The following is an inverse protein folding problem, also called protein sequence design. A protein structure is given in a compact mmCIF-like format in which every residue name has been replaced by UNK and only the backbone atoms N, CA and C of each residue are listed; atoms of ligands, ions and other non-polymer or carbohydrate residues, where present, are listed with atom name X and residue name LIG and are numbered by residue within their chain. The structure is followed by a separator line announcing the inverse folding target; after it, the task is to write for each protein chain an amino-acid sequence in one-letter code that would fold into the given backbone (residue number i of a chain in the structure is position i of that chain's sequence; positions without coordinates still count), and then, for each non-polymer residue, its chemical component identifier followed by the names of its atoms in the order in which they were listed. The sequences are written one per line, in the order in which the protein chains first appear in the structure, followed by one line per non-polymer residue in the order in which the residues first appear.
data_IF_827224305051
#
_entry.id   IF_827224305051
#
_cell.length_a   1.000
_cell.length_b   1.000
_cell.length_c   1.000
_cell.angle_alpha   90.00
_cell.angle_beta   90.00
_cell.angle_gamma   90.00
#
_symmetry.space_group_name_H-M   'P 1'
#
loop_
_entity.id
_entity.type
_entity.pdbx_description
1 polymer ?
#
# COMPACT_ATOMS: atom_id res chain seq x y z
N UNK A 1 32.87 -3.38 12.84
CA UNK A 1 32.85 -4.19 11.56
C UNK A 1 33.00 -4.01 10.33
N UNK A 2 34.45 -4.26 9.21
CA UNK A 2 34.35 -3.91 7.81
C UNK A 2 33.57 -5.04 7.08
N UNK A 3 32.13 -4.91 7.29
CA UNK A 3 31.34 -5.09 5.99
C UNK A 3 31.10 -4.67 4.73
N UNK A 4 31.74 -3.13 4.64
CA UNK A 4 31.64 -2.50 3.50
C UNK A 4 32.37 -2.66 2.33
N UNK A 5 33.28 -4.09 2.70
CA UNK A 5 34.33 -4.43 1.36
C UNK A 5 33.73 -5.63 1.18
N UNK A 6 32.54 -6.04 1.31
CA UNK A 6 31.82 -7.47 0.77
C UNK A 6 30.99 -7.20 -0.15
N UNK A 7 30.21 -6.26 0.09
CA UNK A 7 29.12 -5.39 -0.25
C UNK A 7 29.36 -4.63 -1.67
N UNK A 8 30.70 -4.38 -1.86
CA UNK A 8 31.09 -3.17 -2.89
C UNK A 8 31.03 -4.62 -4.18
N UNK A 9 30.83 -5.72 -4.34
CA UNK A 9 31.07 -6.73 -5.05
C UNK A 9 29.60 -6.69 -5.45
N UNK A 10 28.65 -6.93 -4.89
CA UNK A 10 27.42 -7.35 -4.72
C UNK A 10 26.64 -6.91 -6.44
N UNK A 11 26.79 -5.53 -6.47
CA UNK A 11 26.44 -5.21 -7.36
C UNK A 11 26.99 -6.32 -9.18
N UNK A 12 28.49 -6.24 -9.25
CA UNK A 12 29.13 -7.55 -9.58
C UNK A 12 28.54 -8.77 -10.16
N UNK A 13 28.27 -9.05 -8.53
CA UNK A 13 27.72 -10.73 -8.15
C UNK A 13 26.36 -10.43 -8.91
N UNK A 14 25.78 -10.20 -8.98
CA UNK A 14 24.22 -9.90 -9.13
C UNK A 14 24.19 -9.37 -10.44
N UNK A 15 24.59 -8.74 -11.16
CA UNK A 15 25.01 -8.66 -12.64
C UNK A 15 25.34 -10.08 -13.56
N UNK A 16 26.57 -10.65 -12.70
CA UNK A 16 26.59 -11.87 -13.27
C UNK A 16 25.28 -13.05 -12.90
N UNK A 17 24.94 -12.82 -12.10
CA UNK A 17 23.32 -13.77 -11.47
C UNK A 17 22.19 -13.63 -12.81
N UNK A 18 21.88 -12.29 -12.74
CA UNK A 18 21.08 -12.14 -13.93
C UNK A 18 21.70 -12.61 -15.02
N UNK A 19 22.64 -12.13 -15.72
CA UNK A 19 23.02 -13.10 -16.94
C UNK A 19 22.60 -14.14 -16.75
N UNK A 20 22.79 -15.38 -15.66
CA UNK A 20 22.84 -16.53 -15.85
C UNK A 20 20.84 -17.21 -15.73
N UNK A 21 20.45 -17.54 -17.60
CA UNK A 21 19.05 -17.93 -17.19
C UNK A 21 18.96 -19.40 -16.35
N UNK A 22 19.81 -20.27 -16.14
CA UNK A 22 20.01 -21.34 -15.33
C UNK A 22 19.89 -21.37 -14.09
N UNK A 23 20.05 -20.21 -13.53
CA UNK A 23 20.14 -19.47 -12.23
C UNK A 23 21.23 -19.93 -11.54
N UNK A 24 21.27 -19.94 -9.99
CA UNK A 24 22.53 -20.34 -8.88
C UNK A 24 23.16 -21.51 -9.49
N UNK A 25 22.37 -22.47 -9.57
CA UNK A 25 23.38 -23.68 -10.40
C UNK A 25 24.50 -23.37 -11.43
N UNK A 26 24.27 -22.62 -12.50
CA UNK A 26 25.04 -21.94 -13.35
C UNK A 26 25.69 -20.99 -13.09
N UNK A 27 25.18 -19.98 -12.12
CA UNK A 27 26.64 -19.32 -11.67
C UNK A 27 27.74 -19.99 -10.93
N UNK A 28 27.21 -20.62 -10.03
CA UNK A 28 27.95 -21.80 -9.04
C UNK A 28 29.57 -22.71 -9.97
N UNK A 29 28.50 -23.22 -11.02
CA UNK A 29 29.26 -23.96 -12.07
C UNK A 29 30.13 -22.83 -12.76
N UNK A 30 30.02 -21.72 -13.16
CA UNK A 30 30.77 -20.37 -13.63
C UNK A 30 31.99 -20.32 -12.92
N UNK A 31 31.61 -19.68 -11.53
CA UNK A 31 32.75 -19.43 -10.16
C UNK A 31 33.62 -20.76 -10.29
N UNK A 32 33.13 -21.81 -10.15
CA UNK A 32 33.75 -23.43 -10.10
C UNK A 32 34.96 -23.33 -11.38
N UNK A 33 34.03 -23.04 -12.23
CA UNK A 33 35.09 -23.21 -13.33
C UNK A 33 35.97 -22.34 -13.48
N UNK A 34 35.64 -20.65 -12.99
CA UNK A 34 36.78 -19.85 -13.19
C UNK A 34 37.84 -20.11 -11.95
N UNK A 35 37.40 -20.45 -10.90
CA UNK A 35 38.38 -21.55 -9.92
C UNK A 35 39.60 -22.72 -10.10
N UNK A 36 38.90 -23.64 -11.43
CA UNK A 36 39.96 -24.35 -11.99
C UNK A 36 41.01 -23.66 -12.92
N UNK A 37 40.26 -22.91 -13.62
CA UNK A 37 41.29 -21.85 -15.05
C UNK A 37 42.26 -20.64 -14.60
N UNK A 38 41.54 -20.19 -13.49
CA UNK A 38 42.34 -18.87 -12.86
C UNK A 38 42.64 -18.80 -11.81
N UNK A 39 42.69 -19.54 -10.70
CA UNK A 39 43.70 -19.63 -9.55
C UNK A 39 44.02 -21.41 -9.22
N UNK A 40 44.94 -21.30 -8.47
CA UNK A 40 45.21 -22.78 -7.81
C UNK A 40 44.70 -23.63 -7.08
N UNK A 41 43.12 -22.80 -6.63
CA UNK A 41 42.44 -23.40 -5.65
C UNK A 41 42.23 -25.16 -5.50
N UNK A 42 42.54 -25.94 -6.34
CA UNK A 42 42.00 -27.56 -6.73
C UNK A 42 43.25 -28.00 -6.59
N UNK A 43 44.68 -27.48 -6.73
CA UNK A 43 46.24 -27.68 -7.28
C UNK A 43 46.77 -27.30 -5.94
N UNK A 44 47.13 -26.15 -5.45
CA UNK A 44 48.05 -25.52 -4.28
C UNK A 44 47.55 -26.38 -2.97
N UNK A 45 46.47 -26.54 -2.59
CA UNK A 45 46.49 -27.33 -1.41
C UNK A 45 46.92 -28.56 -0.99
N UNK A 46 46.84 -29.39 -1.78
CA UNK A 46 46.83 -30.89 -1.69
C UNK A 46 45.41 -31.50 -1.89
N UNK A 47 45.75 -32.93 -1.69
CA UNK A 47 44.05 -33.81 -2.52
C UNK A 47 43.03 -33.17 -1.20
N UNK A 48 41.98 -32.94 -1.42
CA UNK A 48 40.53 -32.64 -0.47
C UNK A 48 41.12 -31.82 0.24
N UNK A 49 41.45 -30.16 -0.07
CA UNK A 49 41.81 -29.46 0.61
C UNK A 49 41.02 -28.19 0.52
N UNK A 50 40.49 -28.34 -1.27
CA UNK A 50 39.68 -27.32 -2.14
C UNK A 50 38.07 -27.91 -0.92
N UNK A 51 37.91 -28.96 -1.38
CA UNK A 51 36.36 -29.85 -0.74
C UNK A 51 36.76 -28.88 0.90
N UNK A 52 37.13 -29.46 1.24
CA UNK A 52 37.33 -28.90 3.31
C UNK A 52 37.27 -27.37 3.24
N UNK A 53 37.51 -26.57 2.41
CA UNK A 53 37.39 -24.98 2.61
C UNK A 53 36.27 -24.34 1.70
N UNK A 54 35.71 -25.17 0.87
CA UNK A 54 34.33 -25.06 0.42
C UNK A 54 33.25 -25.00 1.64
N UNK A 55 33.29 -26.33 2.22
CA UNK A 55 32.78 -26.44 3.37
C UNK A 55 32.43 -26.17 4.16
N UNK A 56 33.77 -25.47 4.94
CA UNK A 56 33.60 -24.37 6.23
C UNK A 56 33.10 -23.09 5.70
N UNK A 57 33.77 -22.68 4.95
CA UNK A 57 32.56 -21.78 4.50
C UNK A 57 31.30 -21.49 4.11
N UNK A 58 31.00 -22.89 3.41
CA UNK A 58 29.41 -23.06 3.22
C UNK A 58 28.71 -22.93 4.41
N UNK A 59 29.14 -23.93 5.60
CA UNK A 59 28.80 -24.27 6.73
C UNK A 59 28.26 -22.70 7.58
N UNK A 60 29.73 -21.90 7.43
CA UNK A 60 29.69 -20.32 8.52
C UNK A 60 28.68 -19.81 7.70
N UNK A 61 28.62 -19.63 6.28
CA UNK A 61 27.20 -18.50 5.95
C UNK A 61 25.94 -19.29 5.79
N UNK A 62 26.21 -20.65 6.13
CA UNK A 62 24.52 -20.84 6.27
C UNK A 62 24.51 -21.23 7.67
N UNK A 63 24.64 -20.49 8.41
CA UNK A 63 24.26 -20.39 10.19
C UNK A 63 24.15 -19.14 10.36
N UNK A 64 25.25 -17.83 9.44
CA UNK A 64 24.48 -16.91 9.27
C UNK A 64 23.33 -16.39 8.42
N UNK A 65 22.83 -17.18 7.47
CA UNK A 65 21.95 -16.85 6.96
C UNK A 65 20.39 -17.24 7.38
N UNK A 66 20.58 -18.62 8.40
CA UNK A 66 19.77 -19.40 8.80
C UNK A 66 19.06 -18.19 10.22
N UNK A 67 19.94 -17.70 10.35
CA UNK A 67 20.20 -16.81 12.05
C UNK A 67 19.08 -15.52 11.11
N UNK A 68 19.44 -14.81 10.32
CA UNK A 68 19.20 -13.57 9.27
C UNK A 68 17.45 -13.65 9.14
N UNK A 69 17.74 -15.04 8.40
CA UNK A 69 16.29 -15.52 8.60
C UNK A 69 15.31 -15.54 9.36
N UNK A 70 15.24 -16.02 10.36
CA UNK A 70 14.84 -15.74 11.60
C UNK A 70 14.37 -14.77 12.09
N UNK A 71 15.26 -13.70 12.08
CA UNK A 71 15.70 -12.22 12.97
C UNK A 71 14.43 -11.70 11.77
N UNK A 72 14.86 -11.77 10.43
CA UNK A 72 13.64 -11.13 9.48
C UNK A 72 12.43 -11.99 9.79
N UNK A 73 11.48 -12.82 9.70
CA UNK A 73 10.77 -13.71 10.63
C UNK A 73 10.16 -13.15 11.69
N UNK A 74 10.99 -12.88 12.90
CA UNK A 74 10.58 -12.12 13.93
C UNK A 74 10.37 -10.95 13.87
N UNK A 75 11.30 -9.66 13.21
CA UNK A 75 10.75 -8.56 13.11
C UNK A 75 9.41 -8.31 12.29
N UNK A 76 8.96 -9.39 11.57
CA UNK A 76 7.80 -9.10 9.75
C UNK A 76 6.79 -9.48 10.87
N UNK A 77 6.65 -10.48 11.66
CA UNK A 77 5.70 -10.75 12.86
C UNK A 77 5.06 -9.92 13.98
N UNK A 78 6.47 -9.04 13.93
CA UNK A 78 6.24 -8.04 15.09
C UNK A 78 5.24 -7.11 14.58
N UNK A 79 5.73 -6.66 13.53
CA UNK A 79 5.38 -5.19 12.71
C UNK A 79 4.12 -5.36 12.28
N UNK A 80 3.46 -6.85 12.11
CA UNK A 80 2.23 -7.12 11.61
C UNK A 80 1.63 -6.81 13.10
N UNK A 81 1.75 -7.58 13.86
CA UNK A 81 1.00 -7.49 15.32
C UNK A 81 0.92 -6.19 15.93
N UNK A 82 2.08 -5.09 15.37
CA UNK A 82 1.63 -3.80 15.69
C UNK A 82 0.79 -3.05 15.21
N UNK A 83 1.08 -3.56 14.12
CA UNK A 83 0.06 -2.94 12.76
C UNK A 83 -1.35 -3.37 13.12
N UNK A 84 -1.93 -4.48 13.69
CA UNK A 84 -3.03 -5.04 14.32
C UNK A 84 -3.49 -4.44 15.38
N UNK A 85 -2.59 -4.59 16.19
CA UNK A 85 -2.64 -4.02 17.44
C UNK A 85 -3.71 -2.13 17.40
N UNK A 86 -2.33 -1.51 16.38
CA UNK A 86 -2.82 -0.11 16.25
C UNK A 86 -4.63 -0.32 15.49
N UNK A 87 -4.79 -1.28 14.26
CA UNK A 87 -5.95 -1.06 13.59
C UNK A 87 -7.08 -1.56 15.01
N UNK A 88 -7.00 -2.54 15.60
CA UNK A 88 -7.97 -2.45 16.94
C UNK A 88 -8.01 -1.61 18.02
N UNK A 89 -6.80 -1.12 18.23
CA UNK A 89 -7.60 0.24 18.90
C UNK A 89 -7.82 1.62 18.43
N UNK A 90 -7.51 1.70 17.04
CA UNK A 90 -8.74 2.97 16.33
C UNK A 90 -10.18 2.30 16.64
N UNK A 91 -10.17 1.40 16.18
CA UNK A 91 -11.76 0.78 16.32
C UNK A 91 -12.29 0.79 17.92
N UNK A 92 -11.52 0.54 18.58
CA UNK A 92 -12.29 0.41 19.88
C UNK A 92 -12.45 2.28 20.37
N UNK A 93 -10.82 2.68 19.72
CA UNK A 93 -11.42 4.09 19.94
C UNK A 93 -12.74 4.94 19.29
N UNK A 94 -12.84 4.47 17.73
CA UNK A 94 -14.22 4.97 17.18
C UNK A 94 -15.69 4.08 17.58
N UNK A 95 -15.11 3.06 18.21
CA UNK A 95 -16.55 2.56 18.99
C UNK A 95 -17.00 3.38 20.32
N UNK A 96 -16.06 3.46 21.13
CA UNK A 96 -16.07 3.96 22.56
C UNK A 96 -16.69 5.84 22.29
N UNK A 97 -15.73 6.24 21.05
CA UNK A 97 -16.89 7.88 20.91
C UNK A 97 -17.81 7.80 19.63
N UNK A 98 -18.36 6.99 19.82
CA UNK A 98 -19.80 6.51 19.23
C UNK A 98 -20.34 6.73 20.73
N UNK A 99 -20.75 7.57 21.59
CA UNK A 99 -21.77 8.04 22.25
C UNK A 99 -22.90 8.01 21.79
N UNK A 100 -23.77 7.11 21.81
CA UNK A 100 -25.17 7.04 21.45
C UNK A 100 -26.09 7.98 22.06
N UNK A 101 -26.14 9.32 21.36
CA UNK A 101 -27.06 10.63 21.89
C UNK A 101 -28.97 9.80 21.53
N UNK A 102 -28.95 9.74 23.26
CA UNK A 102 -30.52 9.73 23.12
C UNK A 102 -31.25 10.53 22.33
N UNK A 103 -32.31 9.66 21.33
CA UNK A 103 -33.16 9.86 20.57
C UNK A 103 -33.98 11.50 21.16
N UNK A 104 -34.10 11.73 22.61
CA UNK A 104 -34.54 12.83 22.77
C UNK A 104 -33.82 13.91 22.69
N UNK A 105 -32.67 13.85 22.74
CA UNK A 105 -32.11 15.02 22.38
C UNK A 105 -31.44 15.26 20.65
N UNK A 106 -31.81 14.70 19.97
CA UNK A 106 -31.20 14.89 18.37
C UNK A 106 -32.95 15.27 18.39
N UNK A 107 -33.93 15.04 18.72
CA UNK A 107 -35.18 15.58 18.15
C UNK A 107 -35.15 17.45 19.21
N UNK A 108 -34.61 17.69 20.03
CA UNK A 108 -34.68 18.92 20.57
C UNK A 108 -33.80 19.70 19.28
N UNK A 109 -32.68 19.08 18.83
CA UNK A 109 -31.87 19.96 17.81
C UNK A 109 -32.12 20.28 16.65
N UNK A 110 -33.29 19.02 16.37
CA UNK A 110 -33.92 19.57 14.90
C UNK A 110 -34.50 20.35 14.87
N UNK A 111 -35.61 20.48 16.40
CA UNK A 111 -36.51 21.31 16.55
C UNK A 111 -35.64 23.26 16.15
N UNK A 112 -34.58 22.92 17.01
CA UNK A 112 -34.01 24.24 16.92
C UNK A 112 -33.35 24.68 15.59
N UNK A 113 -33.02 23.64 15.02
CA UNK A 113 -32.56 24.01 13.56
C UNK A 113 -33.71 24.26 12.33
N UNK A 114 -34.63 23.53 12.98
CA UNK A 114 -36.02 24.13 11.92
C UNK A 114 -36.61 25.87 12.06
N UNK A 115 -36.48 25.60 13.49
CA UNK A 115 -36.66 26.95 14.02
C UNK A 115 -35.92 28.04 13.25
N UNK A 116 -34.47 27.83 13.28
CA UNK A 116 -33.32 28.85 13.00
C UNK A 116 -33.53 28.51 11.06
N UNK A 117 -34.01 27.95 10.70
CA UNK A 117 -34.42 27.64 9.22
C UNK A 117 -35.23 28.38 9.09
N UNK A 118 -36.72 28.88 9.58
CA UNK A 118 -37.79 29.05 9.48
C UNK A 118 -37.74 31.06 9.71
N UNK A 119 -37.11 31.40 10.61
CA UNK A 119 -36.38 32.75 11.00
C UNK A 119 -35.46 33.08 9.45
N UNK A 120 -34.90 32.24 9.18
CA UNK A 120 -34.11 32.54 7.99
C UNK A 120 -34.46 32.87 6.48
N UNK A 121 -36.26 31.79 6.27
CA UNK A 121 -36.78 31.89 5.28
C UNK A 121 -38.03 32.98 5.15
N UNK A 122 -38.15 33.12 6.43
CA UNK A 122 -39.15 34.91 6.65
C UNK A 122 -38.02 36.23 6.57
N UNK A 123 -36.72 36.17 6.57
CA UNK A 123 -35.82 37.23 6.38
C UNK A 123 -35.34 37.25 4.78
N UNK A 124 -35.45 36.21 4.34
CA UNK A 124 -35.29 36.07 2.82
C UNK A 124 -36.64 36.36 2.26
N UNK A 125 -37.63 36.06 2.58
CA UNK A 125 -38.64 36.24 1.70
C UNK A 125 -39.10 37.86 1.63
N UNK A 126 -38.86 38.55 2.83
CA UNK A 126 -38.98 40.41 2.39
C UNK A 126 -37.92 40.50 1.42
N UNK A 127 -37.19 40.43 1.00
CA UNK A 127 -36.12 40.80 -0.40
C UNK A 127 -36.31 40.21 -1.23
N UNK A 128 -37.34 39.28 -2.17
CA UNK A 128 -37.21 39.09 -3.52
C UNK A 128 -38.72 39.57 -3.81
N UNK A 129 -38.68 40.82 -3.76
CA UNK A 129 -39.93 41.78 -4.53
C UNK A 129 -39.25 42.85 -5.36
N UNK A 130 -38.30 42.12 -6.51
CA UNK A 130 -37.77 42.89 -7.65
C UNK A 130 -37.23 41.76 -8.78
N UNK A 131 -37.52 41.75 -9.78
CA UNK A 131 -37.50 41.15 -10.93
C UNK A 131 -37.81 39.55 -11.29
N UNK A 132 -38.40 39.38 -12.39
CA UNK A 132 -39.22 38.35 -13.21
C UNK A 132 -38.76 38.50 -14.73
N UNK A 133 -37.71 37.60 -15.12
CA UNK A 133 -37.91 36.63 -16.32
C UNK A 133 -37.46 35.30 -16.74
N UNK A 134 -37.60 34.04 -16.88
CA UNK A 134 -38.47 33.77 -18.16
C UNK A 134 -36.65 32.58 -18.44
N UNK A 135 -37.01 31.69 -18.48
CA UNK A 135 -37.35 30.36 -18.89
C UNK A 135 -36.91 29.05 -18.97
N UNK A 136 -37.15 27.59 -18.82
CA UNK A 136 -37.34 26.83 -18.99
C UNK A 136 -35.55 25.79 -19.85
N UNK A 137 -35.57 24.41 -19.47
CA UNK A 137 -36.27 23.53 -19.71
C UNK A 137 -35.13 22.34 -19.20
N UNK A 138 -35.29 22.13 -18.24
CA UNK A 138 -35.97 20.75 -17.80
C UNK A 138 -35.33 19.66 -17.98
N UNK A 139 -34.60 18.39 -17.12
CA UNK A 139 -35.18 17.08 -17.11
C UNK A 139 -34.04 16.44 -15.62
N UNK A 140 -34.50 16.53 -14.71
CA UNK A 140 -35.07 15.00 -14.21
C UNK A 140 -34.28 13.96 -13.77
N UNK A 141 -34.20 13.43 -12.78
CA UNK A 141 -35.11 13.67 -11.20
C UNK A 141 -33.82 12.68 -10.32
N UNK A 142 -34.71 12.87 -8.95
CA UNK A 142 -34.58 11.99 -7.96
C UNK A 142 -32.33 12.06 -7.30
N UNK A 143 -32.38 13.41 -6.84
CA UNK A 143 -31.04 13.16 -5.74
C UNK A 143 -31.65 12.80 -4.61
N UNK A 144 -31.52 11.14 -4.20
CA UNK A 144 -31.04 10.67 -2.85
C UNK A 144 -30.69 11.74 -2.33
N UNK A 145 -31.10 11.78 -0.78
CA UNK A 145 -30.82 12.49 -0.04
C UNK A 145 -29.26 12.43 0.67
N UNK A 146 -28.87 11.33 0.72
CA UNK A 146 -27.78 11.38 0.92
C UNK A 146 -26.61 11.18 -0.44
N UNK A 147 -26.81 12.05 -1.43
CA UNK A 147 -25.60 12.35 -2.45
C UNK A 147 -25.96 14.13 -2.84
N UNK A 148 -26.56 15.23 -1.70
CA UNK A 148 -26.44 16.08 -1.66
C UNK A 148 -25.11 16.30 -1.25
N UNK A 149 -24.25 17.02 -2.51
CA UNK A 149 -23.01 17.59 -2.55
C UNK A 149 -21.76 16.74 -2.86
N UNK A 150 -22.12 15.44 -3.08
CA UNK A 150 -21.16 14.76 -3.94
C UNK A 150 -21.52 14.85 -5.64
N UNK A 151 -19.84 15.26 -5.81
CA UNK A 151 -20.09 15.58 -7.19
C UNK A 151 -20.23 14.21 -8.16
N UNK A 152 -21.01 14.25 -9.23
CA UNK A 152 -21.79 13.13 -10.07
C UNK A 152 -20.28 12.67 -10.87
N UNK A 153 -20.37 11.38 -10.92
CA UNK A 153 -19.18 11.38 -11.57
C UNK A 153 -19.05 11.26 -13.26
N UNK A 154 -18.41 11.36 -13.90
CA UNK A 154 -18.19 11.72 -15.63
C UNK A 154 -18.59 10.53 -16.28
N UNK A 155 -18.94 10.82 -17.33
CA UNK A 155 -19.34 9.34 -17.94
C UNK A 155 -18.47 8.14 -18.25
N UNK A 156 -16.87 8.42 -18.19
CA UNK A 156 -16.17 7.56 -17.26
C UNK A 156 -16.01 6.89 -16.09
N UNK A 157 -16.67 7.17 -15.46
CA UNK A 157 -16.56 6.55 -13.96
C UNK A 157 -15.48 7.43 -13.24
N UNK A 158 -15.02 8.76 -13.54
CA UNK A 158 -14.43 9.18 -12.97
C UNK A 158 -14.65 10.74 -12.30
N UNK A 159 -13.79 11.43 -12.48
CA UNK A 159 -13.54 13.18 -11.70
C UNK A 159 -13.84 14.04 -12.95
N UNK A 160 -14.12 15.24 -12.80
CA UNK A 160 -13.61 16.57 -13.85
C UNK A 160 -13.48 17.55 -12.60
N UNK A 161 -12.25 17.95 -12.71
CA UNK A 161 -11.83 18.93 -11.78
C UNK A 161 -11.59 20.63 -12.10
N UNK A 162 -10.69 21.48 -12.31
CA UNK A 162 -10.73 22.79 -12.44
C UNK A 162 -9.75 22.59 -13.47
N UNK A 163 -8.68 21.48 -13.10
CA UNK A 163 -6.85 21.44 -13.91
C UNK A 163 -6.57 20.01 -14.53
N UNK A 164 -7.64 19.45 -14.32
CA UNK A 164 -7.43 18.00 -14.47
C UNK A 164 -8.59 16.79 -14.97
N UNK A 165 -8.72 15.99 -15.62
CA UNK A 165 -9.71 14.95 -15.51
C UNK A 165 -9.39 13.44 -15.67
N UNK A 166 -9.89 12.90 -14.61
CA UNK A 166 -9.61 11.16 -15.03
C UNK A 166 -10.71 10.29 -14.98
N UNK A 167 -10.53 8.72 -16.00
CA UNK A 167 -11.57 8.07 -15.59
C UNK A 167 -11.00 6.89 -15.49
N UNK A 168 -12.11 5.80 -14.99
CA UNK A 168 -12.11 4.94 -14.77
C UNK A 168 -12.08 3.59 -15.62
N UNK A 169 -10.74 2.74 -16.14
CA UNK A 169 -11.49 1.79 -17.69
C UNK A 169 -11.15 0.92 -16.25
N UNK A 170 -12.02 -0.40 -16.69
CA UNK A 170 -11.41 -1.50 -15.87
C UNK A 170 -11.65 -2.76 -17.35
N UNK A 171 -9.91 -2.83 -17.33
CA UNK A 171 -9.63 -3.92 -18.46
C UNK A 171 -10.29 -5.33 -18.02
N UNK A 172 -10.31 -5.84 -16.82
CA UNK A 172 -10.67 -7.08 -16.80
C UNK A 172 -11.14 -7.09 -15.38
N UNK A 173 -11.98 -8.22 -15.24
CA UNK A 173 -12.23 -8.25 -13.72
C UNK A 173 -12.50 -10.16 -14.03
N UNK A 174 -11.54 -10.73 -12.73
CA UNK A 174 -11.66 -12.66 -12.37
C UNK A 174 -12.28 -12.37 -11.02
N UNK A 175 -13.49 -12.82 -10.90
CA UNK A 175 -14.07 -13.32 -9.82
C UNK A 175 -13.51 -14.53 -9.37
N UNK A 176 -13.25 -15.17 -7.99
CA UNK A 176 -12.98 -16.72 -7.92
C UNK A 176 -14.11 -16.72 -6.67
N UNK A 177 -14.99 -17.29 -6.36
CA UNK A 177 -15.76 -17.64 -4.66
C UNK A 177 -15.71 -18.89 -4.81
#
# INVERSE_FOLDING_TARGET
MPDSDVEKFDGMLLALAQQHEGGVKELLDTIFSFLARKTDFYIGGGPGSAKKLILEKFSKYESVALAEKAEKEKKLREAEERRKAKLNKTKEEQECKVQELTDAEAEALQKELDREKEEKAKKAAQKEKENKDEKKEDDDDEEDEKDKGKLKPNAGNGCDLENYRWTQTLSEIELRV
#
